data_IF_143202320180
#
_entry.id   IF_143202320180
#
_cell.length_a   1.000
_cell.length_b   1.000
_cell.length_c   1.000
_cell.angle_alpha   90.00
_cell.angle_beta   90.00
_cell.angle_gamma   90.00
#
_symmetry.space_group_name_H-M   'P 1'
#
loop_
_entity.id
_entity.type
_entity.pdbx_description
1 polymer ?
#
# COMPACT_ATOMS: atom_id res chain seq x y z
N UNK A 1 -1.80 40.40 25.50
CA UNK A 1 -1.09 40.39 24.48
C UNK A 1 -0.32 39.00 24.41
N UNK A 2 -1.02 38.11 23.48
CA UNK A 2 -0.18 36.98 23.44
C UNK A 2 -0.05 36.64 21.99
N UNK A 3 1.04 36.73 21.43
CA UNK A 3 1.83 36.24 20.07
C UNK A 3 1.66 34.85 20.09
N UNK A 4 0.78 34.37 18.87
CA UNK A 4 0.99 32.59 18.23
C UNK A 4 1.83 32.85 17.29
N UNK A 5 2.89 31.93 17.58
CA UNK A 5 3.74 31.78 16.37
C UNK A 5 3.36 31.36 15.03
N UNK A 6 4.22 32.07 14.24
CA UNK A 6 3.83 32.33 12.73
C UNK A 6 4.28 31.18 11.88
N UNK A 7 4.14 29.62 12.11
CA UNK A 7 4.41 28.76 11.97
C UNK A 7 3.54 27.94 11.09
N UNK A 8 2.36 28.07 12.24
CA UNK A 8 1.17 27.02 11.46
C UNK A 8 0.15 27.53 10.28
N UNK A 9 1.06 28.17 9.27
CA UNK A 9 -0.20 29.18 8.15
C UNK A 9 0.47 29.08 7.05
N UNK A 10 1.49 28.72 6.77
CA UNK A 10 2.56 28.27 5.45
C UNK A 10 2.44 26.63 4.81
N UNK A 11 1.85 26.20 5.87
CA UNK A 11 2.03 24.60 5.13
C UNK A 11 0.24 24.36 4.45
N UNK A 12 -0.98 25.27 4.54
CA UNK A 12 -1.92 24.94 4.01
C UNK A 12 -2.05 26.14 2.78
N UNK A 13 -0.69 26.63 2.61
CA UNK A 13 -0.57 28.19 1.46
C UNK A 13 0.43 27.44 0.92
N UNK A 14 0.78 26.31 0.77
CA UNK A 14 2.17 25.70 -0.16
C UNK A 14 1.57 24.34 -1.14
N UNK A 15 0.41 24.02 -1.01
CA UNK A 15 -0.55 23.62 -1.65
C UNK A 15 -0.80 24.30 -3.52
N UNK A 16 -1.10 25.15 -2.96
CA UNK A 16 -1.87 26.38 -3.70
C UNK A 16 -1.04 27.61 -4.77
N UNK A 17 0.45 27.17 -5.13
CA UNK A 17 1.20 27.95 -5.33
C UNK A 17 2.11 27.43 -6.47
N UNK A 18 1.95 26.87 -7.44
CA UNK A 18 2.94 26.15 -8.20
C UNK A 18 2.56 25.51 -9.14
N UNK A 19 1.87 26.59 -9.92
CA UNK A 19 1.22 26.25 -11.72
C UNK A 19 1.89 27.56 -12.09
N UNK A 20 3.04 27.30 -12.42
CA UNK A 20 4.12 28.47 -12.72
C UNK A 20 4.07 27.37 -14.43
N UNK A 21 2.59 28.61 -15.00
CA UNK A 21 3.06 28.29 -16.52
C UNK A 21 4.63 27.30 -17.06
N UNK A 22 4.59 26.16 -17.61
CA UNK A 22 5.11 25.88 -18.18
C UNK A 22 4.72 25.63 -19.47
N UNK A 23 5.32 26.81 -20.41
CA UNK A 23 4.43 26.90 -22.20
C UNK A 23 5.59 25.85 -22.58
N UNK A 24 5.12 24.70 -22.79
CA UNK A 24 6.12 24.10 -23.86
C UNK A 24 5.90 24.68 -25.14
N UNK A 25 6.96 25.16 -26.07
CA UNK A 25 7.10 25.64 -27.23
C UNK A 25 6.41 24.78 -28.41
N UNK A 26 5.29 24.97 -28.80
CA UNK A 26 4.51 24.04 -29.32
C UNK A 26 5.03 24.09 -30.77
N UNK A 27 5.62 23.69 -31.11
CA UNK A 27 5.96 23.44 -33.09
C UNK A 27 4.42 23.16 -33.61
N UNK A 28 4.02 24.27 -34.36
CA UNK A 28 2.73 24.32 -34.76
C UNK A 28 2.53 23.09 -35.98
N UNK A 29 2.12 22.18 -35.34
CA UNK A 29 1.55 21.03 -36.05
C UNK A 29 0.01 21.45 -36.58
N UNK A 30 0.08 20.82 -37.92
CA UNK A 30 -1.65 21.11 -38.51
C UNK A 30 -2.42 20.40 -38.06
N UNK A 31 -2.94 20.64 -37.08
CA UNK A 31 -3.90 19.77 -35.94
C UNK A 31 -4.21 20.34 -34.97
N UNK A 32 -4.97 19.97 -33.87
CA UNK A 32 -4.99 20.23 -32.23
C UNK A 32 -4.28 20.31 -31.40
N UNK A 33 -4.33 21.23 -31.02
CA UNK A 33 -3.52 20.57 -28.99
C UNK A 33 -4.98 21.05 -28.29
N UNK A 34 -3.88 20.20 -26.84
CA UNK A 34 -5.21 20.29 -25.81
C UNK A 34 -4.22 20.66 -24.58
N UNK A 35 -4.39 21.55 -23.93
CA UNK A 35 -3.62 22.00 -22.74
C UNK A 35 -4.29 22.82 -21.90
N UNK A 36 -4.04 22.95 -20.63
CA UNK A 36 -4.73 23.72 -19.60
C UNK A 36 -5.79 23.10 -18.99
N UNK A 37 -6.10 21.57 -19.20
CA UNK A 37 -6.98 20.77 -18.89
C UNK A 37 -7.13 20.49 -17.10
N UNK A 38 -8.10 20.35 -16.62
CA UNK A 38 -8.60 20.08 -15.35
C UNK A 38 -9.50 19.18 -14.94
N UNK A 39 -9.12 17.59 -14.77
CA UNK A 39 -9.76 17.07 -14.46
C UNK A 39 -10.08 16.80 -13.26
N UNK A 40 -11.32 15.80 -12.50
CA UNK A 40 -10.96 15.06 -10.99
C UNK A 40 -9.86 14.01 -11.41
N UNK A 41 -8.87 14.84 -10.19
CA UNK A 41 -7.78 13.62 -9.68
C UNK A 41 -8.30 12.11 -9.43
N UNK A 42 -9.67 12.45 -9.15
CA UNK A 42 -10.75 11.30 -8.37
C UNK A 42 -11.16 10.27 -9.21
N UNK A 43 -11.44 9.40 -9.09
CA UNK A 43 -12.30 7.73 -9.98
C UNK A 43 -13.42 8.37 -9.17
N UNK A 44 -14.45 8.02 -10.67
CA UNK A 44 -16.27 8.71 -9.94
C UNK A 44 -16.80 7.51 -10.64
N UNK A 45 -17.46 7.14 -9.36
CA UNK A 45 -18.95 6.01 -9.95
C UNK A 45 -20.08 6.64 -10.24
N UNK A 46 -20.98 6.12 -10.76
CA UNK A 46 -22.19 6.02 -11.19
C UNK A 46 -23.06 6.85 -10.90
N UNK A 47 -23.69 8.25 -11.40
CA UNK A 47 -24.13 9.24 -10.76
C UNK A 47 -23.59 10.19 -10.25
N UNK A 48 -22.21 9.97 -9.98
CA UNK A 48 -21.55 11.02 -9.68
C UNK A 48 -20.80 12.63 -10.88
N UNK A 49 -20.70 13.71 -10.39
CA UNK A 49 -21.36 14.41 -11.31
C UNK A 49 -19.85 15.54 -11.80
N UNK A 50 -19.58 15.12 -12.64
CA UNK A 50 -17.65 15.64 -13.10
C UNK A 50 -17.77 16.34 -13.84
N UNK A 51 -17.01 17.18 -13.52
CA UNK A 51 -16.55 18.65 -13.99
C UNK A 51 -15.02 18.66 -15.17
N UNK A 52 -14.73 19.03 -15.95
CA UNK A 52 -13.80 19.23 -16.77
C UNK A 52 -13.34 20.72 -17.81
N UNK A 53 -12.79 21.24 -17.71
CA UNK A 53 -11.83 22.27 -18.04
C UNK A 53 -10.96 22.31 -19.07
N UNK A 54 -10.84 22.59 -20.00
CA UNK A 54 -9.73 22.37 -20.77
C UNK A 54 -9.59 23.53 -22.35
N UNK A 55 -8.75 23.77 -22.69
CA UNK A 55 -7.82 24.72 -23.39
C UNK A 55 -7.61 24.06 -25.10
N UNK A 56 -8.11 24.62 -26.35
CA UNK A 56 -7.67 23.75 -27.75
C UNK A 56 -7.35 25.09 -28.42
N UNK A 57 -5.72 24.83 -28.39
CA UNK A 57 -5.34 25.52 -30.11
C UNK A 57 -5.71 24.52 -31.12
N UNK A 58 -5.79 25.47 -32.05
CA UNK A 58 -6.35 25.20 -33.82
C UNK A 58 -6.15 26.02 -34.97
N UNK A 59 -5.82 25.08 -35.26
CA UNK A 59 -5.18 26.55 -37.38
C UNK A 59 -5.99 26.11 -38.11
N UNK A 60 -7.41 26.37 -38.05
CA UNK A 60 -7.85 26.51 -39.45
C UNK A 60 -7.23 27.17 -40.83
N UNK A 61 -7.36 25.96 -42.15
CA UNK A 61 -7.38 26.50 -43.17
C UNK A 61 -8.36 26.98 -44.38
N UNK A 62 -10.13 26.87 -43.39
CA UNK A 62 -11.01 27.30 -44.01
C UNK A 62 -12.03 27.45 -42.98
N UNK A 63 -12.83 27.88 -43.55
CA UNK A 63 -14.39 27.81 -42.73
C UNK A 63 -15.14 26.69 -43.50
N UNK A 64 -14.25 25.75 -43.74
CA UNK A 64 -15.25 24.40 -43.86
C UNK A 64 -14.86 23.35 -42.89
N UNK A 65 -13.94 23.51 -41.93
CA UNK A 65 -13.05 22.60 -41.30
C UNK A 65 -14.40 22.58 -40.15
N UNK A 66 -13.95 22.07 -38.94
CA UNK A 66 -15.10 21.68 -37.84
C UNK A 66 -13.80 21.03 -36.87
N UNK A 67 -14.28 21.36 -35.77
CA UNK A 67 -14.17 20.47 -33.92
C UNK A 67 -15.53 19.80 -33.90
N UNK A 68 -15.64 18.68 -33.70
CA UNK A 68 -16.10 17.83 -32.80
C UNK A 68 -15.91 17.37 -31.26
N UNK A 69 -17.12 17.34 -30.58
CA UNK A 69 -16.83 17.44 -28.64
C UNK A 69 -17.36 16.02 -28.74
N UNK A 70 -17.04 14.88 -27.99
CA UNK A 70 -17.72 13.45 -27.76
C UNK A 70 -17.42 13.51 -25.86
N UNK A 71 -18.79 12.83 -25.58
CA UNK A 71 -18.88 12.22 -24.04
C UNK A 71 -19.41 11.73 -24.25
N UNK A 72 -19.38 10.49 -23.39
CA UNK A 72 -20.44 9.44 -22.76
C UNK A 72 -21.03 9.43 -21.35
N UNK A 73 -20.78 10.82 -20.81
CA UNK A 73 -21.51 11.35 -19.77
C UNK A 73 -22.87 11.53 -19.62
N UNK A 74 -23.59 11.22 -18.93
CA UNK A 74 -25.08 11.24 -18.52
C UNK A 74 -25.38 12.53 -18.39
N UNK A 75 -26.31 13.17 -18.85
CA UNK A 75 -26.80 14.67 -19.52
C UNK A 75 -25.86 16.14 -19.21
N UNK A 76 -24.82 15.48 -20.06
CA UNK A 76 -24.09 16.67 -20.82
C UNK A 76 -24.25 18.20 -21.04
N UNK A 77 -23.75 18.76 -20.30
CA UNK A 77 -23.43 20.37 -20.40
C UNK A 77 -22.36 20.94 -21.24
N UNK A 78 -22.90 21.62 -22.12
CA UNK A 78 -21.22 22.30 -22.61
C UNK A 78 -21.01 23.85 -22.61
N UNK A 79 -19.90 24.60 -22.12
CA UNK A 79 -19.39 26.21 -22.22
C UNK A 79 -18.51 26.32 -22.84
N UNK A 80 -18.80 27.11 -24.25
CA UNK A 80 -17.90 27.48 -25.21
C UNK A 80 -17.41 28.43 -24.59
N UNK A 81 -15.90 28.86 -24.60
CA UNK A 81 -15.90 30.55 -25.48
C UNK A 81 -14.43 30.39 -26.30
N UNK A 82 -14.83 30.89 -27.04
CA UNK A 82 -13.87 31.88 -28.24
C UNK A 82 -12.83 32.73 -27.72
N UNK A 83 -11.93 32.94 -27.68
CA UNK A 83 -10.68 33.87 -27.36
C UNK A 83 -9.77 33.86 -28.86
N UNK A 84 -10.04 35.21 -28.91
CA UNK A 84 -9.98 35.80 -29.92
C UNK A 84 -8.79 36.92 -30.12
N UNK A 85 -7.11 36.87 -29.92
CA UNK A 85 -6.35 37.77 -29.36
C UNK A 85 -6.51 38.38 -27.97
N UNK A 86 -7.21 37.28 -27.22
CA UNK A 86 -7.94 37.46 -26.51
C UNK A 86 -8.73 38.19 -25.68
N UNK A 87 -9.56 38.55 -26.57
CA UNK A 87 -11.15 38.85 -26.20
C UNK A 87 -11.71 37.65 -26.34
N UNK A 88 -12.54 37.88 -25.43
CA UNK A 88 -13.56 36.66 -25.26
C UNK A 88 -14.56 36.88 -25.82
N UNK A 89 -15.38 35.26 -26.21
CA UNK A 89 -16.78 35.40 -27.26
C UNK A 89 -17.64 33.57 -26.25
N UNK A 90 -18.01 34.27 -25.48
CA UNK A 90 -19.14 33.08 -24.74
C UNK A 90 -19.87 32.56 -25.73
N UNK A 91 -20.23 31.40 -25.76
CA UNK A 91 -21.20 30.54 -26.47
C UNK A 91 -22.56 30.09 -25.89
N UNK A 92 -23.28 30.27 -26.71
CA UNK A 92 -24.66 29.55 -25.31
C UNK A 92 -24.60 28.43 -24.60
N UNK A 93 -24.96 28.28 -23.59
CA UNK A 93 -24.87 26.78 -22.97
C UNK A 93 -25.22 25.76 -24.38
N UNK A 94 -24.48 24.86 -23.97
CA UNK A 94 -25.24 23.65 -24.93
C UNK A 94 -25.70 22.33 -24.28
N UNK A 95 -26.38 21.29 -25.12
CA UNK A 95 -26.19 19.85 -24.09
C UNK A 95 -26.53 18.71 -25.40
N UNK A 96 -26.27 17.80 -25.02
CA UNK A 96 -25.93 16.98 -25.71
C UNK A 96 -24.58 15.95 -25.80
N UNK A 97 -24.60 14.67 -26.17
CA UNK A 97 -23.23 13.74 -26.21
C UNK A 97 -22.38 14.43 -27.35
N UNK A 98 -22.70 15.18 -28.53
CA UNK A 98 -21.76 15.69 -29.38
C UNK A 98 -22.39 17.09 -29.64
N UNK A 99 -21.38 17.95 -29.84
CA UNK A 99 -21.33 19.41 -29.91
C UNK A 99 -20.13 19.34 -30.79
N UNK A 100 -20.37 20.40 -32.05
CA UNK A 100 -19.65 20.86 -32.94
C UNK A 100 -19.41 22.51 -33.04
N UNK A 101 -18.17 22.97 -33.18
CA UNK A 101 -18.37 24.28 -33.62
C UNK A 101 -17.48 24.05 -34.82
N UNK A 102 -18.02 25.20 -36.02
CA UNK A 102 -17.56 24.87 -36.79
C UNK A 102 -16.44 26.14 -37.49
N UNK A 103 -15.92 25.68 -38.51
CA UNK A 103 -14.55 26.74 -38.99
C UNK A 103 -15.95 28.01 -39.24
N UNK A 104 -16.81 28.23 -39.87
CA UNK A 104 -17.33 29.89 -40.01
C UNK A 104 -17.64 30.41 -38.80
N UNK A 105 -17.35 29.89 -37.30
CA UNK A 105 -17.25 30.24 -36.29
C UNK A 105 -15.69 30.66 -35.85
N UNK A 106 -14.48 29.83 -35.99
CA UNK A 106 -13.07 29.49 -35.77
C UNK A 106 -12.65 30.15 -36.88
N UNK A 107 -12.96 30.25 -38.32
CA UNK A 107 -12.13 30.84 -39.17
C UNK A 107 -11.70 32.24 -38.97
N UNK A 108 -10.83 32.63 -38.77
CA UNK A 108 -10.16 33.51 -38.16
C UNK A 108 -8.04 34.00 -39.22
N UNK A 109 -7.69 35.10 -39.26
CA UNK A 109 -6.32 35.24 -39.85
C UNK A 109 -5.20 34.60 -38.96
N UNK A 110 -4.80 33.92 -38.99
CA UNK A 110 -3.06 33.26 -38.93
C UNK A 110 -2.32 34.11 -38.28
N UNK A 111 -2.54 35.76 -38.27
CA UNK A 111 -1.73 36.09 -37.07
C UNK A 111 -2.25 36.33 -35.76
N UNK A 112 -3.80 36.01 -35.48
CA UNK A 112 -4.52 36.29 -34.25
C UNK A 112 -3.76 34.44 -33.50
N UNK A 113 -3.91 35.31 -32.19
CA UNK A 113 -3.52 33.61 -31.41
C UNK A 113 -5.21 33.40 -30.45
N UNK A 114 -5.62 32.35 -31.76
CA UNK A 114 -6.99 31.82 -31.52
C UNK A 114 -6.98 30.88 -30.54
N UNK A 115 -8.22 30.05 -29.74
CA UNK A 115 -8.41 29.20 -28.57
C UNK A 115 -9.52 28.94 -28.46
N UNK A 116 -10.01 28.14 -27.84
CA UNK A 116 -11.10 27.66 -27.33
C UNK A 116 -10.90 27.23 -25.85
N UNK A 117 -11.59 27.76 -25.01
CA UNK A 117 -12.08 27.33 -23.65
C UNK A 117 -12.81 26.51 -23.49
N UNK A 118 -13.13 25.13 -23.43
CA UNK A 118 -14.13 24.63 -23.25
C UNK A 118 -14.63 23.99 -21.54
N UNK A 119 -15.87 23.85 -20.83
CA UNK A 119 -16.17 23.22 -19.64
C UNK A 119 -17.61 22.21 -20.25
N UNK A 120 -16.57 21.02 -20.10
CA UNK A 120 -17.98 19.86 -19.79
C UNK A 120 -18.23 19.88 -18.34
N UNK A 121 -19.86 19.59 -17.93
CA UNK A 121 -20.41 18.82 -16.96
C UNK A 121 -20.85 17.78 -17.09
N UNK A 122 -21.23 17.16 -16.68
CA UNK A 122 -22.10 15.52 -16.34
C UNK A 122 -22.43 14.66 -15.48
N UNK A 123 -23.00 13.83 -15.47
CA UNK A 123 -22.68 12.49 -14.58
C UNK A 123 -22.39 11.15 -15.26
N UNK A 124 -21.75 10.53 -14.11
CA UNK A 124 -20.59 9.70 -14.94
C UNK A 124 -21.97 8.00 -15.11
N UNK A 125 -22.23 7.71 -16.36
CA UNK A 125 -22.96 6.34 -16.53
C UNK A 125 -22.82 5.21 -15.51
N UNK A 126 -23.35 4.25 -15.66
CA UNK A 126 -23.36 2.90 -15.44
C UNK A 126 -22.08 2.21 -16.29
N UNK A 127 -20.77 1.85 -15.83
CA UNK A 127 -19.98 1.09 -16.44
C UNK A 127 -19.97 -0.71 -15.85
N UNK A 128 -19.08 -1.08 -16.58
CA UNK A 128 -19.32 -2.75 -16.40
C UNK A 128 -18.19 -2.98 -15.88
N UNK A 129 -17.39 -2.62 -15.98
CA UNK A 129 -16.07 -2.77 -14.78
C UNK A 129 -15.36 -1.34 -14.47
N UNK A 130 -15.14 -1.39 -13.13
CA UNK A 130 -13.82 -0.16 -12.84
C UNK A 130 -12.67 -0.05 -13.96
N UNK A 131 -12.21 1.28 -14.21
CA UNK A 131 -10.84 1.24 -15.04
C UNK A 131 -11.05 2.41 -15.42
N UNK A 132 -10.43 2.77 -16.70
CA UNK A 132 -9.75 4.05 -17.64
C UNK A 132 -11.20 4.12 -18.71
N UNK A 133 -11.63 5.16 -18.65
CA UNK A 133 -12.47 5.06 -20.09
C UNK A 133 -12.53 6.77 -20.33
N UNK A 134 -13.09 6.89 -21.48
CA UNK A 134 -12.76 8.05 -22.38
C UNK A 134 -14.15 9.09 -21.70
N UNK A 135 -13.50 10.63 -21.58
CA UNK A 135 -14.31 11.24 -20.71
C UNK A 135 -14.69 12.37 -21.52
N UNK A 136 -13.81 12.59 -22.48
CA UNK A 136 -13.86 13.37 -23.60
C UNK A 136 -12.64 13.04 -24.70
N UNK A 137 -13.38 13.05 -26.01
CA UNK A 137 -12.64 12.87 -27.15
C UNK A 137 -13.30 14.12 -27.97
N UNK A 138 -11.97 14.69 -28.23
CA UNK A 138 -12.00 15.87 -29.44
C UNK A 138 -11.36 15.49 -30.96
N UNK A 139 -12.63 15.68 -32.11
CA UNK A 139 -12.16 15.30 -33.29
C UNK A 139 -11.77 16.52 -34.01
N UNK A 140 -11.08 16.86 -34.66
CA UNK A 140 -11.13 17.83 -35.36
C UNK A 140 -11.44 17.21 -37.12
N UNK A 141 -11.86 17.94 -38.15
CA UNK A 141 -12.17 17.74 -39.57
C UNK A 141 -12.27 18.04 -40.40
N UNK A 142 -11.13 18.15 -41.60
CA UNK A 142 -10.75 18.94 -42.45
C UNK A 142 -12.18 19.62 -43.53
N UNK A 143 -11.68 20.27 -44.23
CA UNK A 143 -12.55 21.26 -45.26
C UNK A 143 -13.45 20.22 -45.94
N UNK A 144 -13.13 18.89 -46.43
CA UNK A 144 -13.75 17.45 -46.78
C UNK A 144 -14.67 16.91 -46.38
N UNK A 145 -14.59 16.92 -44.86
CA UNK A 145 -15.58 16.66 -43.49
C UNK A 145 -14.77 15.16 -43.44
N UNK A 146 -13.54 14.91 -43.52
CA UNK A 146 -12.36 13.39 -43.03
C UNK A 146 -11.97 14.15 -41.90
N UNK A 147 -11.92 12.80 -40.73
CA UNK A 147 -11.53 13.68 -39.22
C UNK A 147 -9.49 13.57 -39.77
N UNK A 148 -9.07 14.56 -39.02
CA UNK A 148 -7.66 14.89 -39.36
C UNK A 148 -6.89 14.71 -38.40
N UNK A 149 -7.00 14.68 -36.65
CA UNK A 149 -6.75 14.87 -35.96
C UNK A 149 -7.90 14.55 -34.68
N UNK A 150 -7.61 13.42 -33.70
CA UNK A 150 -8.00 13.28 -32.51
C UNK A 150 -7.40 13.21 -31.10
N UNK A 151 -7.85 13.71 -29.89
CA UNK A 151 -7.57 14.12 -28.71
C UNK A 151 -8.53 13.76 -27.91
N UNK A 152 -8.06 12.46 -27.10
CA UNK A 152 -9.12 12.20 -25.95
C UNK A 152 -7.88 12.27 -24.07
N UNK A 153 -9.27 12.73 -23.47
CA UNK A 153 -9.00 12.79 -22.36
C UNK A 153 -9.81 11.45 -21.44
N UNK A 154 -8.74 10.79 -20.94
CA UNK A 154 -9.31 9.64 -19.89
C UNK A 154 -9.48 9.69 -18.38
N UNK A 155 -10.26 9.42 -17.63
CA UNK A 155 -10.74 8.92 -16.24
C UNK A 155 -10.73 7.51 -15.74
N UNK A 156 -10.77 7.39 -14.56
CA UNK A 156 -11.05 6.10 -14.01
C UNK A 156 -12.50 6.36 -13.85
N UNK A 157 -13.47 5.57 -14.05
CA UNK A 157 -14.69 4.86 -13.51
C UNK A 157 -15.09 4.08 -12.80
N UNK A 158 -15.86 3.81 -11.94
CA UNK A 158 -15.65 2.83 -10.57
C UNK A 158 -17.12 1.85 -10.97
N UNK A 159 -17.13 0.82 -11.36
CA UNK A 159 -18.43 0.00 -11.27
C UNK A 159 -18.35 -0.32 -9.61
N UNK A 160 -19.78 -0.33 -9.13
CA UNK A 160 -20.13 -0.42 -7.64
C UNK A 160 -19.58 -1.62 -7.18
N UNK A 161 -19.94 -2.55 -7.76
CA UNK A 161 -20.24 -4.02 -7.93
C UNK A 161 -18.54 -4.82 -7.62
N UNK A 162 -17.28 -3.85 -7.80
CA UNK A 162 -16.36 -4.22 -7.58
C UNK A 162 -15.74 -3.51 -6.69
N UNK A 163 -16.20 -2.51 -6.47
CA UNK A 163 -16.08 -1.87 -5.00
C UNK A 163 -16.45 -2.84 -3.99
N UNK A 164 -17.59 -3.49 -4.09
CA UNK A 164 -17.80 -4.96 -2.77
C UNK A 164 -17.44 -5.75 -3.11
N UNK A 165 -16.53 -6.10 -4.39
CA UNK A 165 -15.63 -7.23 -4.29
C UNK A 165 -14.12 -6.52 -3.45
N UNK A 166 -13.68 -5.49 -4.10
CA UNK A 166 -12.78 -4.63 -3.07
C UNK A 166 -12.66 -4.67 -1.37
N UNK A 167 -14.48 -4.21 -0.84
CA UNK A 167 -14.35 -4.75 0.34
C UNK A 167 -14.41 -5.56 1.04
N UNK A 168 -14.42 -6.72 0.63
CA UNK A 168 -15.02 -7.66 0.76
C UNK A 168 -13.27 -8.58 0.80
N UNK A 169 -12.68 -8.57 -0.42
CA UNK A 169 -11.12 -8.81 -0.57
C UNK A 169 -10.15 -7.77 1.17
N UNK A 170 -10.38 -6.88 0.75
CA UNK A 170 -10.11 -5.80 1.87
C UNK A 170 -10.21 -6.20 3.54
N UNK A 171 -11.07 -6.81 3.63
CA UNK A 171 -11.85 -7.17 4.86
C UNK A 171 -11.13 -9.18 5.20
N UNK A 172 -10.98 -9.91 4.22
CA UNK A 172 -10.13 -11.36 4.13
C UNK A 172 -8.99 -11.02 4.64
N UNK A 173 -8.15 -9.50 3.64
CA UNK A 173 -6.88 -9.41 4.23
C UNK A 173 -6.22 -8.85 4.99
N UNK A 174 -7.45 -7.86 5.79
CA UNK A 174 -6.74 -7.72 7.29
C UNK A 174 -7.24 -8.68 8.28
N UNK A 175 -7.97 -9.80 7.93
CA UNK A 175 -8.48 -11.08 9.09
C UNK A 175 -7.13 -11.58 8.75
N UNK A 176 -6.38 -11.97 7.63
CA UNK A 176 -5.03 -12.54 7.43
C UNK A 176 -3.61 -11.87 8.27
N UNK A 177 -4.05 -10.53 8.30
CA UNK A 177 -2.60 -9.01 8.62
C UNK A 177 -2.99 -9.55 10.16
N UNK A 178 -4.29 -9.67 10.81
CA UNK A 178 -4.24 -9.72 12.00
C UNK A 178 -3.77 -11.19 12.79
N UNK A 179 -3.81 -12.20 12.04
CA UNK A 179 -3.35 -13.26 12.30
C UNK A 179 -1.79 -13.29 12.60
N UNK A 180 -1.22 -12.65 11.55
CA UNK A 180 0.41 -12.60 11.11
C UNK A 180 0.83 -11.57 12.22
N UNK A 181 -0.06 -10.75 12.80
CA UNK A 181 0.50 -9.56 13.58
C UNK A 181 0.34 -10.66 15.39
N UNK A 182 -0.47 -11.14 15.60
CA UNK A 182 -0.97 -12.08 16.52
C UNK A 182 0.23 -13.28 17.02
N UNK A 183 0.73 -13.70 15.67
CA UNK A 183 1.45 -14.98 15.53
C UNK A 183 2.90 -14.24 16.24
N UNK A 184 3.35 -13.37 15.07
CA UNK A 184 4.39 -12.37 15.77
C UNK A 184 4.70 -11.52 16.99
N UNK A 185 3.90 -11.26 17.77
CA UNK A 185 3.82 -10.63 18.64
C UNK A 185 3.90 -11.87 20.07
N UNK A 186 3.57 -13.05 19.51
CA UNK A 186 3.27 -13.96 20.86
C UNK A 186 5.02 -14.97 20.74
N UNK A 187 5.82 -14.76 19.26
CA UNK A 187 6.89 -14.98 19.11
C UNK A 187 8.17 -13.51 19.44
N UNK A 188 7.14 -12.79 20.36
CA UNK A 188 8.25 -11.44 20.53
C UNK A 188 8.93 -10.50 19.58
N UNK A 189 8.52 -10.42 18.55
CA UNK A 189 8.27 -9.45 17.49
C UNK A 189 7.86 -7.91 18.07
N UNK A 190 8.04 -7.14 17.92
CA UNK A 190 7.82 -5.76 17.73
C UNK A 190 6.77 -5.63 16.51
N UNK A 191 5.90 -5.70 16.77
CA UNK A 191 4.45 -5.51 16.03
C UNK A 191 3.82 -3.90 16.09
N UNK A 192 4.01 -2.98 16.60
CA UNK A 192 3.29 -2.07 17.14
C UNK A 192 3.18 -1.12 15.96
N UNK A 193 4.34 -0.55 15.15
CA UNK A 193 3.77 -0.29 13.67
C UNK A 193 3.30 -0.44 12.58
N UNK A 194 2.98 -1.98 13.04
CA UNK A 194 2.35 -2.70 11.98
C UNK A 194 0.89 -2.69 12.38
N UNK A 195 0.63 -2.61 13.50
CA UNK A 195 -0.54 -2.85 14.02
C UNK A 195 -1.32 -1.62 13.86
N UNK A 196 -0.32 -0.17 13.79
CA UNK A 196 -0.98 1.20 13.47
C UNK A 196 -1.18 1.11 11.91
N UNK A 197 -0.66 0.50 11.63
CA UNK A 197 -1.52 0.40 9.72
C UNK A 197 -2.37 -0.53 9.99
N UNK A 198 -2.91 -1.55 10.70
CA UNK A 198 -3.66 -2.40 10.37
C UNK A 198 -4.91 -2.01 11.31
N UNK A 199 -4.91 -1.12 11.98
CA UNK A 199 -6.32 0.35 12.59
C UNK A 199 -6.37 1.31 11.22
N UNK A 200 -5.27 1.75 10.73
CA UNK A 200 -5.32 2.80 9.36
C UNK A 200 -6.68 2.21 8.26
N UNK A 201 -5.98 0.81 7.88
CA UNK A 201 -6.48 -0.15 6.64
C UNK A 201 -7.83 -0.02 7.57
N UNK A 202 -8.29 -0.60 8.54
CA UNK A 202 -9.44 -0.80 8.48
C UNK A 202 -10.29 0.00 9.01
N UNK A 203 -9.98 1.06 9.22
CA UNK A 203 -10.85 2.35 9.23
C UNK A 203 -11.27 3.04 7.81
N UNK A 204 -10.38 2.90 7.48
CA UNK A 204 -10.45 2.76 5.51
C UNK A 204 -11.42 2.07 5.29
N UNK A 205 -11.72 0.81 5.29
CA UNK A 205 -12.45 -0.01 5.17
C UNK A 205 -14.08 0.06 5.64
N UNK A 206 -14.21 0.21 6.68
CA UNK A 206 -14.98 0.91 7.46
C UNK A 206 -15.96 1.98 6.72
N UNK A 207 -15.09 3.13 6.27
CA UNK A 207 -15.01 4.21 6.01
C UNK A 207 -15.84 4.00 4.63
N UNK A 208 -15.19 3.07 3.36
CA UNK A 208 -15.67 2.37 2.36
C UNK A 208 -16.91 1.83 2.25
N UNK A 209 -17.56 1.13 3.15
CA UNK A 209 -18.85 0.62 3.64
C UNK A 209 -20.10 1.27 3.18
N UNK A 210 -19.11 2.87 4.00
CA UNK A 210 -20.83 3.67 3.91
C UNK A 210 -20.78 4.99 2.58
N UNK A 211 -19.45 5.08 2.15
CA UNK A 211 -18.79 5.78 1.33
C UNK A 211 -19.86 5.62 -0.49
N UNK A 212 -19.82 6.88 -1.12
CA UNK A 212 -20.22 6.70 -2.59
C UNK A 212 -18.76 6.03 -3.74
N UNK A 213 -19.35 5.15 -4.75
CA UNK A 213 -18.10 4.51 -5.03
C UNK A 213 -16.84 5.04 -5.17
N UNK A 214 -17.17 6.43 -6.19
CA UNK A 214 -15.34 7.14 -6.41
C UNK A 214 -14.57 7.16 -4.96
N UNK A 215 -15.61 7.60 -3.70
CA UNK A 215 -14.36 7.57 -2.58
C UNK A 215 -13.96 6.43 -1.91
N UNK A 216 -15.34 5.03 -1.85
CA UNK A 216 -14.95 3.85 -1.46
C UNK A 216 -13.55 3.28 -2.17
N UNK A 217 -13.56 3.69 -3.59
CA UNK A 217 -12.45 2.93 -4.59
C UNK A 217 -11.68 3.00 -3.89
N UNK A 218 -11.13 4.64 -3.37
CA UNK A 218 -9.83 5.23 -3.40
C UNK A 218 -9.72 5.21 -1.29
N UNK A 219 -10.58 4.46 -0.76
CA UNK A 219 -10.49 4.41 0.26
C UNK A 219 -9.71 2.83 0.38
N UNK A 220 -9.92 1.99 -0.58
CA UNK A 220 -10.08 0.68 -0.51
C UNK A 220 -8.72 0.90 -1.18
N UNK A 221 -8.68 1.61 -2.31
CA UNK A 221 -6.80 1.69 -2.34
C UNK A 221 -5.67 1.69 -1.16
N UNK A 222 -5.91 3.04 -0.13
CA UNK A 222 -5.56 3.14 0.68
C UNK A 222 -5.43 2.27 2.02
N UNK A 223 -6.30 1.49 1.95
CA UNK A 223 -6.02 0.08 2.95
C UNK A 223 -5.79 -1.27 2.15
N UNK A 224 -5.27 -1.13 1.07
CA UNK A 224 -4.49 -2.26 0.31
C UNK A 224 -2.86 -1.53 0.43
N UNK A 225 -2.91 -0.24 0.51
CA UNK A 225 -1.48 0.15 0.72
C UNK A 225 -0.92 -0.16 2.42
N UNK A 226 -1.81 -0.03 3.27
CA UNK A 226 -1.54 0.18 4.34
C UNK A 226 -1.61 -1.28 4.92
N UNK A 227 -2.29 -1.88 4.41
CA UNK A 227 -2.06 -3.48 4.55
C UNK A 227 -0.79 -4.29 4.01
N UNK A 228 -0.11 -3.72 2.91
CA UNK A 228 0.90 -3.78 2.35
C UNK A 228 2.34 -3.57 3.31
N UNK A 229 2.12 -2.27 3.63
CA UNK A 229 3.18 -1.61 4.39
C UNK A 229 3.36 -2.29 5.83
N UNK A 230 2.31 -2.53 6.65
CA UNK A 230 2.01 -3.36 7.77
C UNK A 230 2.67 -4.89 7.56
N UNK A 231 2.35 -5.68 6.05
CA UNK A 231 3.03 -7.02 6.03
C UNK A 231 4.88 -7.02 6.05
N UNK A 232 5.38 -5.71 5.22
CA UNK A 232 6.70 -5.39 4.96
C UNK A 232 7.46 -4.68 6.76
N UNK A 233 6.54 -3.87 7.27
CA UNK A 233 6.94 -4.03 8.84
C UNK A 233 7.03 -5.33 9.74
N UNK A 234 6.20 -6.20 9.00
CA UNK A 234 6.50 -7.41 10.08
C UNK A 234 7.69 -8.36 9.59
N UNK A 235 7.69 -8.36 7.93
CA UNK A 235 8.72 -8.85 7.42
C UNK A 235 10.02 -8.67 8.11
N UNK A 236 10.57 -7.15 8.07
CA UNK A 236 11.15 -6.48 8.65
C UNK A 236 11.89 -6.79 10.07
N UNK A 237 10.55 -6.76 10.98
CA UNK A 237 10.68 -6.72 12.33
C UNK A 237 11.34 -8.07 12.96
N UNK A 238 10.50 -9.35 11.82
CA UNK A 238 10.58 -10.10 11.80
C UNK A 238 11.83 -10.73 11.90
N UNK A 239 12.46 -10.83 10.98
CA UNK A 239 14.16 -10.95 10.73
C UNK A 239 14.97 -10.53 11.39
N UNK A 240 14.82 -8.54 11.79
CA UNK A 240 15.53 -8.12 13.07
C UNK A 240 15.78 -9.09 14.41
N UNK A 241 14.28 -9.27 14.55
CA UNK A 241 14.35 -10.68 15.84
C UNK A 241 14.66 -11.45 15.80
N UNK A 242 15.23 -12.40 14.84
CA UNK A 242 15.58 -13.52 14.54
C UNK A 242 17.26 -13.50 14.52
N UNK A 243 17.40 -12.21 13.72
CA UNK A 243 19.20 -11.91 14.32
C UNK A 243 19.25 -11.26 15.39
N UNK A 244 18.74 -10.87 16.45
CA UNK A 244 19.04 -10.73 17.76
C UNK A 244 19.23 -11.66 18.62
N UNK A 245 18.16 -12.36 18.41
CA UNK A 245 18.29 -13.67 19.21
C UNK A 245 19.07 -14.69 18.90
N UNK A 246 19.63 -14.52 17.62
CA UNK A 246 20.87 -15.53 17.55
C UNK A 246 22.11 -14.46 17.82
N UNK A 247 22.19 -13.92 17.82
CA UNK A 247 23.57 -12.57 18.32
C UNK A 247 23.30 -12.90 19.69
N UNK A 248 22.55 -13.30 20.40
CA UNK A 248 22.61 -13.26 22.00
C UNK A 248 22.89 -14.82 22.37
N UNK A 249 22.51 -15.61 21.37
CA UNK A 249 22.73 -17.33 21.47
C UNK A 249 24.33 -17.51 21.00
N UNK A 250 25.04 -17.02 19.90
CA UNK A 250 26.31 -17.16 19.64
C UNK A 250 27.28 -16.53 20.72
N UNK A 251 26.35 -15.11 20.98
CA UNK A 251 27.27 -14.55 22.31
C UNK A 251 27.37 -15.21 23.85
N UNK A 252 26.40 -16.26 23.99
CA UNK A 252 26.56 -17.25 24.89
C UNK A 252 27.58 -18.71 25.17
N UNK A 253 26.96 -18.93 23.63
CA UNK A 253 27.93 -20.19 23.10
C UNK A 253 29.38 -19.60 23.60
N UNK A 254 29.89 -18.15 23.22
CA UNK A 254 31.25 -17.58 23.46
C UNK A 254 31.82 -17.81 24.76
N UNK A 255 30.92 -17.55 25.72
CA UNK A 255 31.44 -17.62 26.82
C UNK A 255 31.30 -19.09 27.79
N UNK A 256 30.40 -20.00 27.22
CA UNK A 256 30.79 -21.30 27.47
C UNK A 256 32.21 -21.81 26.97
N UNK A 257 32.24 -21.53 25.30
CA UNK A 257 33.85 -21.83 24.63
C UNK A 257 34.90 -21.49 25.42
N UNK A 258 35.04 -20.46 26.12
CA UNK A 258 35.56 -19.29 27.20
C UNK A 258 36.12 -20.41 28.73
N UNK A 259 35.14 -20.36 29.21
CA UNK A 259 34.65 -20.75 30.61
C UNK A 259 35.62 -22.75 30.36
N UNK A 260 34.99 -23.13 29.35
CA UNK A 260 35.40 -25.18 29.01
C UNK A 260 36.77 -24.49 28.97
N UNK A 261 36.98 -23.66 27.85
CA UNK A 261 38.66 -23.28 27.70
C UNK A 261 40.02 -23.47 28.69
N UNK A 262 39.70 -22.34 29.79
CA UNK A 262 40.16 -21.87 30.58
C UNK A 262 40.29 -23.21 32.05
N UNK A 263 39.11 -24.22 31.98
CA UNK A 263 39.98 -25.31 33.03
C UNK A 263 40.26 -26.32 32.74
N UNK A 264 39.96 -26.61 31.04
CA UNK A 264 40.29 -27.88 30.02
C UNK A 264 41.89 -27.78 30.10
N UNK A 265 42.21 -29.13 30.01
CA UNK A 265 44.46 -29.39 30.07
C UNK A 265 43.94 -29.82 28.79
N UNK A 266 43.63 -28.69 27.71
CA UNK A 266 43.47 -29.23 26.38
C UNK A 266 42.60 -30.20 25.50
N UNK A 267 42.20 -30.37 24.40
CA UNK A 267 41.79 -30.63 23.26
C UNK A 267 40.47 -31.72 23.95
N UNK A 268 39.89 -31.09 24.33
CA UNK A 268 37.92 -32.07 24.31
C UNK A 268 37.61 -31.39 23.07
N UNK A 269 37.48 -33.29 22.58
CA UNK A 269 37.03 -33.11 20.86
C UNK A 269 35.42 -32.55 21.09
N UNK A 270 35.19 -32.49 22.24
CA UNK A 270 33.55 -31.82 22.31
C UNK A 270 33.56 -29.77 22.17
N UNK A 271 34.50 -29.02 22.78
CA UNK A 271 34.86 -27.86 22.41
C UNK A 271 35.11 -27.73 21.08
N UNK A 272 35.93 -28.73 20.47
CA UNK A 272 36.49 -28.14 18.94
C UNK A 272 34.83 -27.95 18.49
N UNK A 273 34.19 -28.78 18.71
CA UNK A 273 32.60 -29.12 17.97
C UNK A 273 31.71 -28.00 18.24
N UNK A 274 31.93 -27.48 19.72
CA UNK A 274 30.73 -26.67 19.62
C UNK A 274 31.24 -25.44 19.12
N UNK A 275 32.72 -25.54 19.41
CA UNK A 275 33.25 -24.06 18.06
C UNK A 275 33.20 -23.76 16.56
N UNK A 276 33.63 -24.98 16.47
CA UNK A 276 32.62 -25.30 14.72
C UNK A 276 31.41 -24.72 14.47
N UNK A 277 30.43 -25.46 15.21
CA UNK A 277 29.17 -25.28 15.09
C UNK A 277 28.43 -23.45 15.26
N UNK A 278 29.31 -23.14 15.99
CA UNK A 278 29.37 -21.76 16.59
C UNK A 278 29.60 -20.58 15.65
N UNK A 279 31.18 -21.30 14.82
CA UNK A 279 31.63 -20.19 14.15
C UNK A 279 31.00 -20.77 12.72
N UNK A 280 29.84 -21.77 12.39
CA UNK A 280 28.71 -21.56 11.40
C UNK A 280 27.97 -20.92 11.19
N UNK A 281 27.56 -20.40 13.03
CA UNK A 281 26.52 -19.78 13.16
C UNK A 281 26.51 -18.68 13.06
N UNK A 282 27.82 -17.34 13.37
CA UNK A 282 28.35 -16.85 13.35
C UNK A 282 28.28 -16.20 11.77
N UNK A 283 29.12 -16.90 10.79
CA UNK A 283 28.92 -17.06 9.63
C UNK A 283 27.72 -16.79 8.62
N UNK A 284 26.79 -17.52 8.98
CA UNK A 284 25.13 -17.39 8.67
C UNK A 284 24.78 -16.22 9.02
N UNK A 285 25.07 -15.87 10.70
CA UNK A 285 24.39 -14.32 11.41
C UNK A 285 25.14 -13.21 9.85
N UNK A 286 26.09 -12.92 9.83
CA UNK A 286 26.93 -12.18 9.10
C UNK A 286 26.31 -12.05 7.72
N UNK A 287 25.77 -13.44 7.05
CA UNK A 287 25.01 -13.00 5.71
C UNK A 287 23.71 -12.74 6.12
N UNK A 288 23.20 -13.33 6.92
CA UNK A 288 21.73 -12.76 8.01
C UNK A 288 21.93 -11.14 7.60
N UNK A 289 22.81 -10.49 8.60
CA UNK A 289 22.79 -9.01 8.60
C UNK A 289 23.18 -8.40 6.58
N UNK A 290 23.92 -8.89 6.70
CA UNK A 290 24.09 -7.72 4.84
C UNK A 290 22.74 -7.90 4.10
N UNK A 291 22.09 -9.15 4.37
CA UNK A 291 20.46 -9.15 3.66
C UNK A 291 19.89 -8.08 4.35
N UNK A 292 19.82 -8.45 5.72
CA UNK A 292 18.96 -7.20 6.35
C UNK A 292 19.35 -5.52 6.08
N UNK A 293 20.56 -5.73 5.93
CA UNK A 293 21.14 -4.35 5.46
C UNK A 293 20.58 -3.75 3.75
N UNK A 294 20.56 -5.23 2.89
CA UNK A 294 20.14 -5.01 1.59
C UNK A 294 18.62 -4.66 1.58
N UNK A 295 17.71 -4.73 2.60
CA UNK A 295 16.54 -4.46 2.16
C UNK A 295 15.69 -6.23 2.15
N UNK A 296 16.96 -7.09 2.13
CA UNK A 296 15.99 -8.61 1.69
C UNK A 296 15.92 -9.19 2.93
N UNK A 297 14.42 -9.03 3.36
CA UNK A 297 13.95 -8.97 4.75
C UNK A 297 14.18 -10.78 5.31
N UNK A 298 13.29 -11.56 4.15
CA UNK A 298 12.67 -12.64 3.92
C UNK A 298 14.25 -13.30 4.06
N UNK A 299 15.38 -13.25 2.96
CA UNK A 299 16.56 -13.99 3.18
C UNK A 299 16.90 -13.90 4.28
N UNK A 300 17.11 -12.14 4.90
CA UNK A 300 17.80 -11.96 6.38
C UNK A 300 17.55 -13.40 7.45
N UNK A 301 16.15 -12.94 7.30
CA UNK A 301 15.25 -14.64 8.72
C UNK A 301 15.67 -15.48 8.47
N UNK A 302 15.59 -15.92 7.17
CA UNK A 302 15.88 -17.56 6.76
C UNK A 302 17.46 -17.74 6.87
N UNK A 303 18.42 -16.71 7.29
CA UNK A 303 19.78 -17.09 7.31
C UNK A 303 19.88 -16.91 8.82
N UNK A 304 18.78 -16.05 9.46
CA UNK A 304 19.35 -16.31 10.95
C UNK A 304 18.65 -17.48 11.61
N UNK A 305 17.53 -17.70 10.66
CA UNK A 305 17.10 -18.85 11.35
C UNK A 305 17.83 -20.47 11.20
N UNK A 306 18.59 -20.43 10.20
CA UNK A 306 19.71 -21.11 9.59
C UNK A 306 20.92 -20.97 11.05
N UNK A 307 21.45 -19.92 10.69
CA UNK A 307 22.46 -19.37 11.64
C UNK A 307 21.63 -19.90 13.58
N UNK A 308 20.37 -19.70 13.96
CA UNK A 308 19.86 -20.34 15.00
C UNK A 308 20.25 -21.82 15.37
N UNK A 309 19.64 -22.59 13.87
CA UNK A 309 19.81 -24.05 14.04
C UNK A 309 21.35 -24.67 14.16
N UNK A 310 22.23 -23.85 13.52
CA UNK A 310 23.81 -24.04 13.86
C UNK A 310 24.12 -23.89 15.47
N UNK A 311 23.08 -23.20 16.40
CA UNK A 311 24.02 -22.33 17.27
C UNK A 311 22.73 -23.45 18.12
N UNK A 312 22.09 -24.28 18.35
CA UNK A 312 21.31 -24.72 18.88
C UNK A 312 22.02 -26.54 19.02
N UNK A 313 22.77 -26.88 17.79
CA UNK A 313 23.19 -27.91 18.03
C UNK A 313 24.64 -27.50 18.90
N UNK A 314 25.12 -26.65 18.54
CA UNK A 314 26.46 -26.34 19.70
C UNK A 314 25.61 -26.32 21.12
N UNK A 315 24.68 -25.77 21.36
CA UNK A 315 23.83 -25.78 22.41
C UNK A 315 23.60 -27.53 23.52
N UNK A 316 23.45 -28.02 22.38
CA UNK A 316 23.33 -29.28 22.73
C UNK A 316 24.62 -30.46 22.59
N UNK A 317 25.66 -29.84 22.58
CA UNK A 317 27.13 -30.63 22.66
C UNK A 317 27.40 -30.06 23.57
N UNK A 318 27.24 -28.70 24.27
CA UNK A 318 27.27 -27.97 25.31
C UNK A 318 27.08 -28.73 26.48
N UNK A 319 25.25 -28.86 26.71
CA UNK A 319 24.65 -29.46 27.58
C UNK A 319 24.86 -30.69 28.28
N UNK A 320 25.59 -31.97 27.04
CA UNK A 320 26.17 -33.15 27.37
C UNK A 320 27.38 -32.81 27.98
N UNK A 321 28.06 -31.97 27.33
CA UNK A 321 29.29 -31.58 28.13
C UNK A 321 29.36 -31.40 29.77
N UNK A 322 28.14 -30.64 30.36
CA UNK A 322 28.21 -30.25 31.84
C UNK A 322 27.34 -31.14 32.23
N UNK A 323 27.26 -32.68 31.83
CA UNK A 323 26.51 -34.15 32.69
C UNK A 323 27.40 -34.73 33.33
N UNK A 324 28.66 -34.34 33.05
CA UNK A 324 29.32 -35.48 33.37
C UNK A 324 30.81 -34.71 34.88
N UNK A 325 30.29 -34.10 35.64
CA UNK A 325 31.26 -33.80 36.77
C UNK A 325 30.47 -34.13 38.29
N UNK A 326 30.54 -35.10 38.95
CA UNK A 326 29.01 -35.22 40.28
C UNK A 326 30.16 -34.79 41.61
N UNK A 327 30.23 -33.93 41.67
CA UNK A 327 31.22 -33.14 42.84
C UNK A 327 31.79 -31.44 43.08
N UNK A 328 30.71 -30.91 43.51
CA UNK A 328 31.64 -29.37 44.13
C UNK A 328 30.28 -28.04 43.53
N UNK A 329 29.20 -27.93 44.55
CA UNK A 329 28.70 -26.53 44.66
C UNK A 329 28.94 -25.76 43.26
N UNK A 330 28.43 -25.35 42.33
CA UNK A 330 27.39 -24.07 42.19
C UNK A 330 26.61 -24.48 41.31
N UNK A 331 25.61 -23.94 41.77
CA UNK A 331 23.73 -23.47 41.38
C UNK A 331 24.09 -22.18 40.81
N UNK A 332 24.68 -22.29 39.69
CA UNK A 332 24.41 -21.05 38.84
C UNK A 332 24.93 -21.05 37.25
N UNK A 333 23.85 -20.60 36.43
CA UNK A 333 23.50 -21.20 34.76
C UNK A 333 22.63 -21.71 34.58
N UNK A 334 21.19 -21.81 34.89
CA UNK A 334 20.17 -22.23 34.05
C UNK A 334 18.89 -22.68 33.87
N UNK A 335 18.62 -20.86 34.87
CA UNK A 335 17.15 -20.95 35.68
C UNK A 335 17.23 -19.47 34.98
N UNK A 336 17.97 -18.64 33.97
CA UNK A 336 17.04 -17.31 33.51
C UNK A 336 17.61 -16.70 32.25
N UNK A 337 16.69 -17.79 31.31
CA UNK A 337 16.68 -17.51 29.49
C UNK A 337 15.20 -17.57 29.41
N UNK A 338 14.27 -17.70 30.58
CA UNK A 338 13.11 -17.96 29.72
C UNK A 338 12.07 -16.45 30.54
N UNK A 339 12.96 -15.68 31.40
CA UNK A 339 12.53 -14.50 31.91
C UNK A 339 12.94 -13.10 30.79
N UNK A 340 12.30 -13.18 29.70
CA UNK A 340 12.70 -11.72 29.27
C UNK A 340 11.52 -10.94 30.40
N UNK A 341 12.39 -9.72 30.99
CA UNK A 341 11.13 -9.21 31.79
C UNK A 341 10.15 -8.64 31.00
N UNK A 342 8.73 -9.01 30.62
CA UNK A 342 7.95 -8.44 30.79
C UNK A 342 8.05 -7.08 31.11
N UNK A 343 7.95 -5.67 30.78
CA UNK A 343 8.11 -4.93 30.95
C UNK A 343 6.52 -4.59 30.91
N UNK A 344 5.73 -4.65 32.09
CA UNK A 344 4.19 -3.99 32.54
C UNK A 344 4.22 -3.15 32.02
N UNK A 345 3.53 -2.67 30.90
CA UNK A 345 3.18 -1.77 30.03
C UNK A 345 2.07 -1.35 30.85
N UNK A 346 1.68 -0.53 31.72
CA UNK A 346 0.70 0.00 32.03
C UNK A 346 0.06 1.32 31.05
N UNK A 347 -1.08 0.12 30.98
CA UNK A 347 -1.76 1.15 29.74
C UNK A 347 -2.13 3.04 30.21
N UNK A 348 -1.81 3.87 29.49
CA UNK A 348 -2.78 4.88 29.63
C UNK A 348 -3.63 5.06 29.14
N UNK A 349 -5.08 4.62 29.81
CA UNK A 349 -6.26 4.19 29.77
C UNK A 349 -6.45 6.33 29.27
N UNK A 350 -6.83 6.34 28.04
CA UNK A 350 -6.76 7.40 27.75
C UNK A 350 -8.60 7.37 26.70
N UNK A 351 -9.67 7.43 27.62
CA UNK A 351 -10.68 7.98 27.57
C UNK A 351 -11.26 7.94 25.56
N UNK A 352 -11.49 6.56 25.24
CA UNK A 352 -12.14 6.55 23.55
C UNK A 352 -13.57 5.19 24.02
N UNK A 353 -13.43 5.25 24.78
CA UNK A 353 -14.41 3.50 25.44
C UNK A 353 -15.99 4.28 25.33
N UNK A 354 -16.22 4.98 25.43
CA UNK A 354 -17.97 5.28 25.28
C UNK A 354 -18.34 5.72 23.86
N UNK A 355 -17.79 5.17 22.47
CA UNK A 355 -17.89 5.16 21.33
C UNK A 355 -18.38 3.36 21.00
N UNK A 356 -17.54 2.98 21.42
CA UNK A 356 -17.54 1.39 20.62
C UNK A 356 -18.63 0.32 21.50
N UNK A 357 -19.41 0.68 22.98
CA UNK A 357 -20.20 0.38 23.50
C UNK A 357 -21.47 0.71 22.83
N UNK A 358 -21.57 1.69 22.02
CA UNK A 358 -23.07 1.83 20.91
C UNK A 358 -23.53 1.27 19.97
N UNK A 359 -22.02 0.55 19.30
CA UNK A 359 -22.24 -0.23 17.95
C UNK A 359 -22.37 -1.19 18.23
N UNK A 360 -22.11 -2.17 19.73
CA UNK A 360 -21.86 -3.51 19.46
C UNK A 360 -23.02 -3.92 20.51
N UNK A 361 -23.82 -2.82 21.32
CA UNK A 361 -25.21 -3.13 22.18
C UNK A 361 -26.14 -3.87 21.13
N UNK A 362 -26.29 -4.05 20.03
CA UNK A 362 -28.00 -4.29 19.20
C UNK A 362 -27.90 -6.25 19.30
N UNK A 363 -27.09 -7.03 19.02
CA UNK A 363 -26.85 -8.36 19.10
C UNK A 363 -26.58 -9.10 19.68
N UNK A 364 -27.90 -8.81 20.86
CA UNK A 364 -27.72 -9.96 21.89
C UNK A 364 -29.34 -10.47 21.48
N UNK A 365 -29.22 -12.02 21.41
CA UNK A 365 -30.20 -12.91 20.88
C UNK A 365 -30.08 -14.47 20.39
N UNK A 366 -30.20 -15.08 21.41
CA UNK A 366 -30.29 -16.52 21.69
C UNK A 366 -29.15 -17.51 20.72
N UNK A 367 -27.98 -17.52 21.80
CA UNK A 367 -27.43 -19.55 21.19
C UNK A 367 -27.30 -19.67 22.91
N UNK A 368 -28.21 -20.72 23.30
CA UNK A 368 -27.79 -21.16 24.98
C UNK A 368 -27.69 -23.00 24.29
N UNK A 369 -27.04 -23.84 24.58
CA UNK A 369 -26.50 -24.90 24.64
C UNK A 369 -25.89 -25.53 23.85
N UNK A 370 -24.37 -25.82 23.89
CA UNK A 370 -23.83 -26.99 24.36
C UNK A 370 -21.98 -26.81 25.14
N UNK A 371 -21.89 -27.41 26.31
CA UNK A 371 -20.85 -27.48 26.61
C UNK A 371 -19.53 -28.19 26.01
N UNK A 372 -18.44 -28.15 25.84
CA UNK A 372 -17.14 -28.70 25.41
C UNK A 372 -15.86 -27.28 23.97
N UNK A 373 -16.15 -26.07 25.40
CA UNK A 373 -14.78 -24.93 24.90
C UNK A 373 -13.68 -25.55 25.63
N UNK A 374 -13.88 -25.94 26.94
CA UNK A 374 -12.24 -25.94 27.66
C UNK A 374 -11.41 -26.94 27.73
N UNK A 375 -12.04 -28.03 26.34
CA UNK A 375 -11.05 -28.90 26.12
C UNK A 375 -9.98 -28.46 25.10
N UNK A 376 -9.90 -27.20 24.28
CA UNK A 376 -9.13 -27.49 23.32
C UNK A 376 -7.75 -26.31 23.16
N UNK A 377 -7.67 -26.23 24.81
CA UNK A 377 -6.59 -24.83 24.97
C UNK A 377 -5.56 -25.85 25.49
N UNK A 378 -5.20 -26.98 25.34
CA UNK A 378 -4.25 -27.95 26.07
C UNK A 378 -3.38 -29.18 24.68
N UNK A 379 -3.76 -28.67 23.68
CA UNK A 379 -3.05 -29.77 22.40
C UNK A 379 -1.84 -28.99 22.29
N UNK A 380 -0.64 -29.26 22.87
CA UNK A 380 0.54 -28.68 22.57
C UNK A 380 0.74 -28.77 21.15
N UNK A 381 0.41 -27.67 20.45
CA UNK A 381 1.01 -27.54 18.95
C UNK A 381 2.66 -27.97 18.70
N UNK A 382 2.97 -28.77 18.40
CA UNK A 382 4.17 -29.15 18.14
C UNK A 382 5.13 -28.62 17.86
N UNK A 383 6.46 -27.61 17.63
CA UNK A 383 6.87 -26.58 17.06
C UNK A 383 7.41 -27.26 15.81
N UNK A 384 7.32 -28.45 15.33
CA UNK A 384 7.19 -28.89 13.63
C UNK A 384 5.85 -28.28 13.60
N UNK A 385 4.55 -28.69 13.21
CA UNK A 385 3.29 -28.12 13.61
C UNK A 385 3.57 -26.85 13.58
N UNK A 386 4.51 -25.65 13.65
CA UNK A 386 4.29 -24.47 13.83
C UNK A 386 5.59 -23.86 12.80
N UNK A 387 6.31 -24.80 12.33
CA UNK A 387 7.58 -24.17 11.56
C UNK A 387 6.52 -24.83 9.72
N UNK A 388 5.65 -26.00 9.83
CA UNK A 388 5.34 -26.34 8.84
C UNK A 388 3.88 -25.50 8.64
N UNK A 389 3.53 -24.71 9.36
CA UNK A 389 2.13 -23.92 9.10
C UNK A 389 3.15 -22.47 8.37
N UNK A 390 4.27 -22.10 9.77
CA UNK A 390 4.74 -20.92 9.23
C UNK A 390 5.58 -21.09 7.35
N UNK A 391 6.07 -22.30 7.31
CA UNK A 391 6.35 -22.37 5.87
C UNK A 391 5.21 -22.57 4.63
N UNK A 392 4.00 -22.99 5.08
CA UNK A 392 2.81 -23.05 3.93
C UNK A 392 2.43 -21.57 4.01
N UNK A 393 2.71 -20.81 4.97
CA UNK A 393 2.47 -19.33 5.00
C UNK A 393 3.07 -18.15 4.24
N UNK A 394 4.15 -18.72 4.23
CA UNK A 394 5.70 -18.21 3.20
C UNK A 394 5.71 -18.43 1.83
N UNK A 395 4.76 -19.69 1.41
CA UNK A 395 4.75 -20.01 0.25
C UNK A 395 3.34 -19.30 -0.52
N UNK A 396 2.08 -18.96 0.60
CA UNK A 396 1.26 -18.26 0.38
C UNK A 396 1.14 -16.68 0.11
N UNK A 397 2.15 -16.18 0.99
CA UNK A 397 2.28 -14.43 0.80
C UNK A 397 3.74 -14.95 -0.64
N UNK A 398 4.31 -15.94 -0.76
CA UNK A 398 5.09 -15.80 -2.15
C UNK A 398 3.91 -16.09 -3.41
N UNK A 399 3.26 -16.74 -3.63
CA UNK A 399 1.96 -16.68 -4.45
C UNK A 399 0.96 -15.81 -4.29
N UNK A 400 0.79 -14.80 -3.83
CA UNK A 400 -0.33 -13.13 -3.46
C UNK A 400 1.04 -12.50 -4.00
N UNK A 401 2.13 -12.45 -4.00
CA UNK A 401 2.98 -11.43 -4.39
C UNK A 401 3.44 -11.87 -5.76
N UNK A 402 3.86 -13.03 -6.04
CA UNK A 402 3.47 -13.50 -7.63
C UNK A 402 2.13 -13.00 -8.47
N UNK A 403 1.07 -13.07 -7.93
CA UNK A 403 -0.17 -12.41 -8.89
C UNK A 403 -0.39 -11.25 -9.16
N UNK A 404 0.57 -10.35 -7.67
CA UNK A 404 0.08 -8.48 -7.90
C UNK A 404 1.25 -8.40 -8.38
N UNK A 405 2.44 -8.75 -8.42
CA UNK A 405 3.66 -8.57 -9.59
C UNK A 405 2.98 -9.24 -11.30
N UNK A 406 2.24 -10.37 -11.39
CA UNK A 406 1.99 -10.38 -12.27
C UNK A 406 0.74 -9.74 -13.01
N UNK A 407 -0.31 -9.24 -12.50
CA UNK A 407 -0.91 -8.28 -12.65
C UNK A 407 -0.23 -7.08 -13.00
N UNK A 408 0.51 -6.41 -12.52
CA UNK A 408 1.73 -4.82 -13.36
C UNK A 408 2.34 -5.29 -14.65
N UNK A 409 2.47 -6.99 -14.64
CA UNK A 409 3.10 -6.91 -15.77
C UNK A 409 2.27 -6.93 -17.29
N UNK A 410 0.88 -7.54 -16.80
CA UNK A 410 -0.30 -7.13 -17.83
C UNK A 410 -0.78 -5.28 -18.20
N UNK A 411 -0.30 -4.83 -17.28
CA UNK A 411 -0.64 -3.29 -17.43
C UNK A 411 0.40 -2.59 -18.44
N UNK A 412 1.72 -3.32 -18.94
CA UNK A 412 2.80 -2.68 -18.97
C UNK A 412 2.82 -3.31 -20.55
N UNK A 413 2.17 -3.62 -21.22
CA UNK A 413 2.13 -4.27 -22.39
C UNK A 413 1.15 -4.28 -23.50
N UNK A 414 0.11 -3.02 -23.26
CA UNK A 414 -1.17 -2.54 -23.93
C UNK A 414 -1.15 -1.14 -23.98
#
# INVERSE_FOLDING_TARGET
MFKIPTLMRYSILSGILIILLIIPGVMADDGIDMWGYTVPEFSAGPGEEVYAHYTIEYNFDSDAESIEFYTDLLEPKWQFCIVIDGVRHDLPVRHGRYETITGFELYYPKTYNNYIEAELKGTVPDVLSSGEHDLLTVSYYDGGGNPDDEEVIRINFVNPSDVLSGISDAEYELSVLKTAIDTDRISGVNTTTAYEKYISAFSSVEAAKVSDAGAASQLISSAKSDITDAHALLERHGALHCIQTTEEKTASLDKIISSVSAGSSGSDDKILMIKSYNDNAKTLLILAQDKYSSGLYAEAENYALQAEERADEAYSYAGDSLAFSPSGTDDIIWQEMTGIPVTEITEPVSETSSAINSVLGGISGNLSESGDIDELIHSEVSIDSFLQLSGKFIELLKSMADFLFGISSYASSN
#
